data_IF_035307176968
#
_entry.id   IF_035307176968
#
_cell.length_a   1.000
_cell.length_b   1.000
_cell.length_c   1.000
_cell.angle_alpha   90.00
_cell.angle_beta   90.00
_cell.angle_gamma   90.00
#
_symmetry.space_group_name_H-M   'P 1'
#
loop_
_entity.id
_entity.type
_entity.pdbx_description
1 polymer ?
#
# COMPACT_ATOMS: atom_id res chain seq x y z
N UNK A 1 44.96 4.94 2.23
CA UNK A 1 44.53 4.32 1.17
C UNK A 1 42.88 3.69 2.48
N UNK A 2 42.03 4.07 3.19
CA UNK A 2 41.49 4.32 4.25
C UNK A 2 39.86 4.46 3.89
N UNK A 3 40.11 6.15 2.88
CA UNK A 3 38.52 6.81 3.35
C UNK A 3 37.51 6.29 1.54
N UNK A 4 37.95 5.66 0.84
CA UNK A 4 37.03 5.21 -0.01
C UNK A 4 36.59 3.43 0.12
N UNK A 5 36.91 3.30 0.71
CA UNK A 5 36.04 1.84 1.60
C UNK A 5 34.78 2.57 2.45
N UNK A 6 35.14 3.30 3.93
CA UNK A 6 33.69 3.91 4.21
C UNK A 6 32.81 4.69 3.54
N UNK A 7 32.97 5.44 2.19
CA UNK A 7 31.87 5.73 1.32
C UNK A 7 30.98 4.56 0.69
N UNK A 8 31.76 3.65 0.49
CA UNK A 8 31.09 2.44 -0.10
C UNK A 8 30.21 1.59 0.60
N UNK A 9 30.70 1.69 2.21
CA UNK A 9 29.86 1.01 2.88
C UNK A 9 28.37 2.09 3.63
N UNK A 10 29.20 2.66 3.41
CA UNK A 10 27.86 4.18 3.69
C UNK A 10 26.79 3.69 2.48
N UNK A 11 27.22 3.70 1.49
CA UNK A 11 26.37 3.80 0.43
C UNK A 11 25.17 2.34 -0.06
N UNK A 12 26.02 1.02 0.82
CA UNK A 12 25.14 0.06 0.73
C UNK A 12 24.13 -0.35 1.94
N UNK A 13 24.29 0.47 2.68
CA UNK A 13 23.25 0.49 3.70
C UNK A 13 22.38 1.15 3.71
N UNK A 14 22.61 2.02 2.67
CA UNK A 14 21.28 3.44 2.75
C UNK A 14 20.25 2.55 1.10
N UNK A 15 20.76 1.78 0.90
CA UNK A 15 19.99 1.05 -0.32
C UNK A 15 18.88 -0.32 0.35
N UNK A 16 19.04 -0.80 0.75
CA UNK A 16 18.08 -2.26 1.53
C UNK A 16 17.50 -1.67 2.66
N UNK A 17 16.99 0.08 2.91
CA UNK A 17 16.22 0.09 3.91
C UNK A 17 14.85 0.33 3.99
N UNK A 18 14.41 0.71 2.56
CA UNK A 18 13.33 0.46 1.84
C UNK A 18 12.24 -0.85 1.48
N UNK A 19 12.22 -1.75 2.12
CA UNK A 19 11.06 -2.34 2.34
C UNK A 19 10.40 -1.73 3.01
N UNK A 20 9.57 -0.95 2.37
CA UNK A 20 7.95 -0.15 3.11
C UNK A 20 7.25 -1.98 3.72
N UNK A 21 7.16 -2.18 4.63
CA UNK A 21 6.35 -3.18 5.26
C UNK A 21 4.90 -2.14 5.53
N UNK A 22 4.58 -1.60 4.16
CA UNK A 22 3.01 -1.05 4.07
C UNK A 22 2.16 -2.41 5.15
N UNK A 23 1.95 -1.36 6.28
CA UNK A 23 1.49 -1.98 7.65
C UNK A 23 -0.12 -2.19 6.25
N UNK A 24 -0.44 -3.27 6.42
CA UNK A 24 -2.40 -3.38 5.70
C UNK A 24 -3.01 -3.02 7.03
N UNK A 25 -3.75 -2.20 6.38
CA UNK A 25 -4.94 -2.01 8.02
C UNK A 25 -5.59 -3.74 8.02
N UNK A 26 -5.58 -4.08 9.46
CA UNK A 26 -6.18 -5.04 9.97
C UNK A 26 -6.99 -5.58 9.08
N UNK A 27 -7.14 -7.06 8.38
CA UNK A 27 -7.75 -7.58 7.47
C UNK A 27 -9.39 -7.79 8.69
N UNK A 28 -10.77 -7.23 8.03
CA UNK A 28 -11.80 -7.66 8.69
C UNK A 28 -12.07 -9.14 8.79
N UNK A 29 -11.32 -9.94 9.10
CA UNK A 29 -11.76 -10.98 9.30
C UNK A 29 -12.18 -12.20 10.42
N UNK A 30 -12.27 -11.16 11.60
CA UNK A 30 -13.35 -11.17 12.44
C UNK A 30 -14.65 -11.37 12.27
N UNK A 31 -15.24 -11.36 11.64
CA UNK A 31 -16.64 -11.13 10.55
C UNK A 31 -16.57 -12.54 10.07
N UNK A 32 -15.53 -13.52 9.87
CA UNK A 32 -16.25 -14.70 9.32
C UNK A 32 -15.80 -15.77 10.48
N UNK A 33 -16.41 -16.99 10.42
CA UNK A 33 -16.00 -17.94 11.28
C UNK A 33 -14.49 -18.40 11.65
N UNK A 34 -14.13 -18.82 12.99
CA UNK A 34 -12.52 -18.98 13.11
C UNK A 34 -12.00 -19.91 12.13
N UNK A 35 -12.97 -21.09 11.87
CA UNK A 35 -11.93 -21.75 10.73
C UNK A 35 -11.79 -21.21 9.26
N UNK A 36 -12.73 -20.33 9.07
CA UNK A 36 -12.28 -19.53 7.94
C UNK A 36 -11.31 -18.18 8.00
N UNK A 37 -10.74 -17.63 9.10
CA UNK A 37 -9.73 -16.64 9.55
C UNK A 37 -8.59 -16.75 8.99
N UNK A 38 -7.70 -17.42 8.97
CA UNK A 38 -6.77 -17.72 8.09
C UNK A 38 -6.61 -17.70 6.13
N UNK A 39 -7.97 -18.39 6.03
CA UNK A 39 -8.24 -17.98 4.30
C UNK A 39 -8.84 -16.67 3.64
N UNK A 40 -9.14 -16.20 4.91
CA UNK A 40 -9.54 -14.37 4.78
C UNK A 40 -8.58 -13.46 5.01
N UNK A 41 -7.31 -14.25 5.91
CA UNK A 41 -5.92 -13.07 5.81
C UNK A 41 -5.28 -13.59 4.13
N UNK A 42 -4.94 -14.75 3.58
CA UNK A 42 -4.44 -14.96 2.78
C UNK A 42 -5.33 -14.26 1.77
N UNK A 43 -6.42 -14.17 1.06
CA UNK A 43 -7.20 -13.70 0.55
C UNK A 43 -7.05 -12.20 0.51
N UNK A 44 -7.19 -11.50 1.75
CA UNK A 44 -6.96 -9.63 2.07
C UNK A 44 -5.12 -9.58 1.39
N UNK A 45 -4.62 -10.15 1.75
CA UNK A 45 -3.02 -10.37 1.65
C UNK A 45 -2.55 -10.12 -0.04
N UNK A 46 -3.56 -11.15 -0.90
CA UNK A 46 -3.59 -11.33 -1.98
C UNK A 46 -4.16 -9.95 -2.45
N UNK A 47 -5.02 -9.47 -2.22
CA UNK A 47 -6.15 -8.19 -2.57
C UNK A 47 -5.10 -7.34 -2.73
N UNK A 48 -4.40 -7.20 -1.72
CA UNK A 48 -3.46 -5.59 -1.08
C UNK A 48 -2.36 -5.71 -1.89
N UNK A 49 -2.02 -7.12 -2.20
CA UNK A 49 -0.98 -6.80 -3.78
C UNK A 49 -1.57 -6.72 -5.51
N UNK A 50 -2.65 -6.90 -5.36
CA UNK A 50 -3.44 -6.61 -6.35
C UNK A 50 -3.11 -5.14 -6.75
N UNK A 51 -3.77 -4.74 -5.76
CA UNK A 51 -3.93 -2.89 -5.63
C UNK A 51 -2.79 -2.28 -5.86
N UNK A 52 -1.88 -2.81 -5.44
CA UNK A 52 -0.31 -2.30 -5.19
C UNK A 52 -0.40 -1.56 -7.09
N UNK A 53 -0.17 -1.65 -8.43
CA UNK A 53 -0.26 -0.86 -9.65
C UNK A 53 -0.89 -0.03 -9.49
N UNK A 54 -2.20 -0.01 -9.16
CA UNK A 54 -3.26 1.01 -9.10
C UNK A 54 -2.84 2.43 -7.48
N UNK A 55 -2.18 1.74 -6.70
CA UNK A 55 -2.10 2.66 -5.59
C UNK A 55 -0.13 3.64 -5.68
N UNK A 56 0.12 2.63 -6.76
CA UNK A 56 1.35 3.45 -7.14
C UNK A 56 1.24 4.39 -8.05
N UNK A 57 0.46 4.19 -9.11
CA UNK A 57 0.07 4.83 -10.39
C UNK A 57 -0.37 6.25 -9.44
N UNK A 58 -1.10 6.43 -8.85
CA UNK A 58 -2.37 7.26 -7.74
C UNK A 58 -1.15 7.97 -7.39
N UNK A 59 -0.07 7.30 -7.13
CA UNK A 59 0.70 8.21 -6.19
C UNK A 59 1.53 9.14 -7.32
N UNK A 60 2.27 8.23 -8.71
CA UNK A 60 2.70 9.19 -9.14
C UNK A 60 2.12 10.20 -9.81
N UNK A 61 0.79 9.74 -10.10
CA UNK A 61 -0.39 10.97 -10.72
C UNK A 61 -0.45 12.25 -9.83
N UNK A 62 -0.27 11.71 -8.67
CA UNK A 62 -0.74 12.93 -7.72
C UNK A 62 1.39 13.91 -7.52
N UNK A 63 1.95 13.21 -6.96
CA UNK A 63 3.40 13.67 -7.32
C UNK A 63 3.64 14.88 -8.43
N UNK A 64 3.36 13.89 -9.13
CA UNK A 64 3.52 15.03 -11.09
C UNK A 64 2.57 16.08 -10.76
N UNK A 65 1.07 15.93 -11.05
CA UNK A 65 0.54 17.07 -10.54
C UNK A 65 0.93 18.15 -9.68
N UNK A 66 1.87 17.86 -8.40
CA UNK A 66 2.22 18.40 -7.50
C UNK A 66 3.25 19.62 -7.97
N UNK A 67 3.93 18.62 -8.85
CA UNK A 67 5.43 19.10 -9.11
C UNK A 67 5.25 20.45 -10.72
N UNK A 68 3.52 19.88 -11.08
CA UNK A 68 3.27 20.89 -12.21
C UNK A 68 2.99 22.15 -11.69
N UNK A 69 2.50 22.16 -10.06
CA UNK A 69 1.63 23.41 -9.82
C UNK A 69 0.36 23.03 -9.74
N UNK A 70 -0.36 21.99 -10.51
CA UNK A 70 -1.89 21.82 -10.64
C UNK A 70 -2.37 21.92 -9.42
N UNK A 71 -1.87 20.84 -8.20
CA UNK A 71 -2.92 20.86 -7.04
C UNK A 71 -1.62 21.73 -5.70
N UNK A 72 -2.65 22.31 -4.74
CA UNK A 72 -1.93 22.48 -3.79
C UNK A 72 -1.92 21.26 -2.62
N UNK A 73 -1.41 21.59 -1.31
CA UNK A 73 -1.12 20.88 -0.49
C UNK A 73 -2.83 20.50 0.52
N UNK A 74 -4.01 20.75 0.33
CA UNK A 74 -5.06 20.61 1.01
C UNK A 74 -5.87 19.80 0.06
N UNK A 75 -5.55 19.98 -1.39
CA UNK A 75 -6.20 19.03 -2.32
C UNK A 75 -5.49 18.08 -2.27
N UNK A 76 -3.87 17.79 -2.39
CA UNK A 76 -3.40 16.58 -2.50
C UNK A 76 -4.17 15.55 -1.27
N UNK A 77 -3.96 16.16 0.14
CA UNK A 77 -4.38 15.60 1.38
C UNK A 77 -5.78 14.88 0.89
N UNK A 78 -6.65 15.88 0.41
CA UNK A 78 -8.03 15.17 0.32
C UNK A 78 -8.24 14.62 -0.99
N UNK A 79 -7.64 14.49 -1.85
CA UNK A 79 -7.98 13.30 -3.14
C UNK A 79 -7.01 12.43 -2.26
N UNK A 80 -5.94 12.28 -1.56
CA UNK A 80 -5.25 10.92 -1.17
C UNK A 80 -6.43 10.31 -0.25
N UNK A 81 -7.42 11.36 0.64
CA UNK A 81 -7.91 10.02 1.43
C UNK A 81 -9.09 9.70 0.94
N UNK A 82 -10.14 10.37 0.00
CA UNK A 82 -10.81 10.03 -0.99
C UNK A 82 -10.40 8.90 -1.65
N UNK A 83 -9.00 8.69 -2.33
CA UNK A 83 -8.58 7.25 -2.80
C UNK A 83 -8.58 6.64 -1.96
N UNK A 84 -7.86 6.07 -0.72
CA UNK A 84 -7.72 5.62 0.42
C UNK A 84 -8.93 4.94 0.61
N UNK A 85 -9.92 5.95 0.97
CA UNK A 85 -11.75 5.11 1.54
C UNK A 85 -11.46 4.45 0.31
N UNK A 86 -11.79 4.54 -1.36
CA UNK A 86 -12.42 4.12 -2.08
C UNK A 86 -11.94 2.62 -2.52
N UNK A 87 -10.40 3.09 -2.30
CA UNK A 87 -10.03 1.45 -2.97
C UNK A 87 -9.95 0.88 -1.69
N UNK A 88 -10.47 0.83 0.07
CA UNK A 88 -10.52 0.42 1.01
C UNK A 88 -11.76 -0.19 0.71
N UNK A 89 -13.13 0.68 0.36
CA UNK A 89 -14.43 0.22 0.13
C UNK A 89 -14.69 -1.19 -0.79
N UNK A 90 -13.68 -0.81 -2.12
CA UNK A 90 -13.56 -1.87 -2.93
C UNK A 90 -12.69 -2.69 -2.88
N UNK A 91 -11.79 -2.83 -2.11
CA UNK A 91 -11.13 -4.19 -0.94
C UNK A 91 -11.79 -5.10 0.04
N UNK A 92 -13.10 -4.30 0.48
CA UNK A 92 -13.61 -5.01 1.45
C UNK A 92 -14.73 -6.03 0.48
N UNK A 93 -15.48 -5.24 -0.59
CA UNK A 93 -16.10 -5.95 -1.47
C UNK A 93 -15.42 -7.34 -1.89
N UNK A 94 -14.61 -6.86 -2.35
CA UNK A 94 -14.04 -7.91 -3.65
C UNK A 94 -13.49 -9.04 -2.32
N UNK A 95 -12.84 -8.76 -1.04
CA UNK A 95 -13.00 -9.86 0.09
C UNK A 95 -14.44 -10.41 0.53
N UNK A 96 -15.35 -10.13 0.17
CA UNK A 96 -16.68 -10.50 0.66
C UNK A 96 -17.12 -11.60 -0.38
N UNK A 97 -16.89 -10.99 -2.01
CA UNK A 97 -17.08 -12.07 -3.36
C UNK A 97 -16.26 -13.01 -2.84
N UNK A 98 -15.26 -12.92 -2.39
CA UNK A 98 -14.16 -14.24 -2.45
C UNK A 98 -14.60 -15.16 -1.09
N UNK A 99 -15.06 -14.55 -0.02
CA UNK A 99 -15.27 -15.13 0.94
C UNK A 99 -16.57 -15.94 0.95
N UNK A 100 -17.51 -16.13 -0.07
CA UNK A 100 -18.74 -16.38 -0.22
C UNK A 100 -18.13 -17.54 -1.06
N UNK A 101 -17.20 -17.58 -2.20
CA UNK A 101 -16.67 -18.99 -2.09
C UNK A 101 -15.64 -20.27 -1.82
N UNK A 102 -15.43 -19.59 -0.05
CA UNK A 102 -14.70 -20.54 0.46
C UNK A 102 -15.44 -21.06 1.76
#
# INVERSE_FOLDING_TARGET
>A
MNQSWWNLVAVIVCVTGMASVSVAADPPCDKYPTAKQSRCAEIWKDLYKEDGPIIAQFGLDQQKRRDEGKINPQQHLAENMTFIKQSTDKRIERLKERMTRE
#
